data_IF_571611103648
#
_entry.id   IF_571611103648
#
_cell.length_a   1.000
_cell.length_b   1.000
_cell.length_c   1.000
_cell.angle_alpha   90.00
_cell.angle_beta   90.00
_cell.angle_gamma   90.00
#
_symmetry.space_group_name_H-M   'P 1'
#
loop_
_entity.id
_entity.type
_entity.pdbx_description
1 polymer ?
#
# COMPACT_ATOMS: atom_id res chain seq x y z
N UNK A 1 -0.56 14.33 -3.44
CA UNK A 1 0.10 13.35 -4.20
C UNK A 1 -1.34 12.23 -5.28
N UNK A 2 -1.93 11.77 -4.72
CA UNK A 2 -3.11 11.36 -5.09
C UNK A 2 -3.84 11.81 -6.21
N UNK A 3 -3.94 12.96 -6.09
CA UNK A 3 -5.35 13.94 -6.59
C UNK A 3 -4.15 14.10 -8.04
N UNK A 4 -2.82 14.17 -8.44
CA UNK A 4 -2.22 14.13 -9.52
C UNK A 4 -2.35 12.50 -10.51
N UNK A 5 -2.85 11.66 -9.78
CA UNK A 5 -3.12 10.47 -10.48
C UNK A 5 -4.28 10.55 -11.71
N UNK A 6 -4.25 10.46 -12.83
CA UNK A 6 -5.36 10.42 -14.05
C UNK A 6 -6.15 9.56 -13.88
N UNK A 7 -7.88 9.84 -13.61
CA UNK A 7 -8.32 8.65 -14.25
C UNK A 7 -7.86 7.65 -15.25
N UNK A 8 -8.18 5.98 -14.92
CA UNK A 8 -7.43 5.10 -16.02
C UNK A 8 -8.77 4.03 -15.92
N UNK A 9 -8.81 4.00 -17.07
CA UNK A 9 -10.28 3.46 -17.58
C UNK A 9 -11.28 4.00 -17.60
N UNK A 10 -12.69 3.01 -18.22
CA UNK A 10 -13.86 3.71 -18.39
C UNK A 10 -14.21 3.81 -16.56
N UNK A 11 -13.96 2.98 -16.09
CA UNK A 11 -14.50 2.64 -14.18
C UNK A 11 -13.40 1.73 -13.20
N UNK A 12 -12.07 1.75 -13.91
CA UNK A 12 -11.04 1.30 -13.46
C UNK A 12 -10.53 2.08 -11.95
N UNK A 13 -10.19 3.23 -11.90
CA UNK A 13 -9.48 4.30 -11.39
C UNK A 13 -10.33 5.29 -11.23
N UNK A 14 -11.03 5.99 -10.52
CA UNK A 14 -11.63 7.02 -10.47
C UNK A 14 -11.13 8.31 -9.44
N UNK A 15 -11.23 10.06 -9.73
CA UNK A 15 -11.14 10.78 -9.16
C UNK A 15 -10.74 10.60 -7.50
N UNK A 16 -9.69 10.24 -7.09
CA UNK A 16 -9.23 10.77 -6.01
C UNK A 16 -9.84 11.78 -5.32
N UNK A 17 -10.16 11.92 -3.83
CA UNK A 17 -10.59 12.96 -3.00
C UNK A 17 -9.86 14.13 -2.90
N UNK A 18 -10.17 15.36 -2.54
CA UNK A 18 -9.01 16.36 -1.87
C UNK A 18 -7.91 15.85 -0.82
N UNK A 19 -8.88 14.90 -0.05
CA UNK A 19 -7.87 14.33 1.47
C UNK A 19 -7.73 12.94 1.37
N UNK A 20 -7.23 12.35 0.47
CA UNK A 20 -7.34 11.24 0.77
C UNK A 20 -6.56 10.13 1.86
N UNK A 21 -5.56 11.11 2.48
CA UNK A 21 -5.38 10.79 3.81
C UNK A 21 -5.69 10.80 5.22
N UNK A 22 -6.92 11.65 4.88
CA UNK A 22 -8.21 11.28 5.60
C UNK A 22 -8.90 9.82 6.02
N UNK A 23 -9.04 9.17 4.76
CA UNK A 23 -9.53 8.22 4.92
C UNK A 23 -11.48 7.94 5.38
N UNK A 24 -11.43 8.95 5.46
CA UNK A 24 -12.93 9.21 5.46
C UNK A 24 -14.18 9.06 4.45
N UNK A 25 -15.25 8.66 5.26
CA UNK A 25 -16.55 8.17 4.20
C UNK A 25 -15.81 7.21 3.04
N UNK A 26 -14.63 6.51 3.22
CA UNK A 26 -14.43 5.70 2.18
C UNK A 26 -15.01 4.42 1.72
N UNK A 27 -15.41 4.16 0.38
CA UNK A 27 -15.77 2.97 0.11
C UNK A 27 -14.75 1.83 0.08
N UNK A 28 -14.99 0.75 -0.06
CA UNK A 28 -13.92 -0.22 -0.37
C UNK A 28 -13.79 -0.41 -2.07
N UNK A 29 -14.36 0.21 -2.83
CA UNK A 29 -13.19 0.28 -3.99
C UNK A 29 -12.32 1.47 -4.06
N UNK A 30 -12.49 2.71 -3.03
CA UNK A 30 -11.65 3.90 -3.54
C UNK A 30 -10.53 3.67 -2.48
N UNK A 31 -10.61 2.62 -1.69
CA UNK A 31 -9.68 2.09 -0.65
C UNK A 31 -9.06 1.78 -1.71
N UNK A 32 -9.17 0.47 -2.52
CA UNK A 32 -8.59 -0.50 -3.55
C UNK A 32 -7.76 0.37 -4.80
N UNK A 33 -8.41 1.71 -5.35
CA UNK A 33 -7.77 2.38 -6.09
C UNK A 33 -6.45 3.29 -5.39
N UNK A 34 -6.53 3.44 -4.38
CA UNK A 34 -5.10 4.10 -3.55
C UNK A 34 -4.53 2.75 -3.55
N UNK A 35 -4.59 1.61 -2.99
CA UNK A 35 -3.86 0.52 -2.52
C UNK A 35 -3.09 0.23 -4.22
N UNK A 36 -3.58 0.46 -5.51
CA UNK A 36 -3.48 -0.10 -6.67
C UNK A 36 -2.08 1.24 -6.95
N UNK A 37 -2.60 2.32 -6.69
CA UNK A 37 -2.12 3.76 -7.09
C UNK A 37 -0.44 4.14 -5.89
N UNK A 38 -0.75 3.53 -5.18
CA UNK A 38 0.23 3.78 -4.41
C UNK A 38 1.51 3.82 -4.39
N UNK A 39 2.38 2.82 -4.64
CA UNK A 39 4.10 2.80 -5.66
C UNK A 39 4.36 3.98 -6.16
N UNK A 40 3.39 4.70 -7.37
CA UNK A 40 4.20 5.95 -7.61
C UNK A 40 3.30 7.39 -7.00
N UNK A 41 3.09 7.44 -5.80
CA UNK A 41 2.47 7.77 -5.04
C UNK A 41 3.69 8.16 -3.83
N UNK A 42 4.06 7.14 -3.24
CA UNK A 42 4.92 7.08 -2.08
C UNK A 42 6.55 7.36 -2.81
N UNK A 43 6.90 7.14 -4.10
CA UNK A 43 8.14 7.21 -4.89
C UNK A 43 8.67 8.66 -4.46
N UNK A 44 10.13 8.46 -3.97
CA UNK A 44 10.51 9.58 -3.44
C UNK A 44 9.77 10.36 -2.79
N UNK A 45 8.92 10.27 -1.88
CA UNK A 45 7.86 10.90 -0.72
C UNK A 45 8.67 10.91 0.71
N UNK A 46 9.81 9.91 0.94
CA UNK A 46 10.85 9.97 2.16
C UNK A 46 12.04 10.14 1.51
N UNK A 47 13.24 10.47 2.18
CA UNK A 47 14.39 10.98 1.83
C UNK A 47 15.26 8.80 2.00
N UNK A 48 16.06 8.49 1.37
CA UNK A 48 16.69 7.28 1.53
C UNK A 48 17.68 7.37 2.75
N UNK A 49 17.46 6.12 3.50
CA UNK A 49 17.04 4.55 3.13
C UNK A 49 15.53 4.42 3.24
N UNK A 50 14.59 5.36 3.89
CA UNK A 50 13.30 5.18 3.95
C UNK A 50 12.36 4.91 2.81
N UNK A 51 12.36 5.80 2.05
CA UNK A 51 11.76 5.39 0.91
C UNK A 51 11.70 4.02 0.38
N UNK A 52 13.18 3.35 -0.22
CA UNK A 52 13.22 1.95 -0.59
C UNK A 52 12.56 1.36 0.43
N UNK A 53 12.85 1.38 1.68
CA UNK A 53 11.85 0.59 2.80
C UNK A 53 10.40 0.70 2.60
N UNK A 54 9.72 1.68 2.60
CA UNK A 54 8.55 1.84 2.38
C UNK A 54 8.16 1.67 1.14
N UNK A 55 8.48 1.52 0.03
CA UNK A 55 8.34 0.76 -1.44
C UNK A 55 8.05 -0.15 -1.39
N UNK A 56 9.06 -1.17 -1.05
CA UNK A 56 8.98 -2.65 -0.46
C UNK A 56 8.14 -2.72 0.19
N UNK A 57 7.48 -2.55 1.20
CA UNK A 57 6.63 -2.80 2.04
C UNK A 57 5.50 -2.59 1.37
N UNK A 58 5.14 -1.46 0.65
CA UNK A 58 3.71 -1.13 -0.01
C UNK A 58 3.48 -1.95 -1.10
N UNK A 59 4.80 -2.52 -1.77
CA UNK A 59 4.80 -3.97 -3.07
C UNK A 59 4.70 -4.83 -2.72
N UNK A 60 4.75 -5.24 -1.11
CA UNK A 60 4.73 -6.64 -0.80
C UNK A 60 3.21 -6.56 -0.01
N UNK A 61 2.23 -5.71 0.09
CA UNK A 61 1.05 -5.50 0.16
C UNK A 61 0.40 -5.60 -0.77
N UNK A 62 1.07 -4.96 -1.64
CA UNK A 62 -0.23 -5.00 -3.13
C UNK A 62 -0.33 -6.05 -3.40
N UNK A 63 0.76 -7.13 -3.62
CA UNK A 63 1.29 -8.68 -3.75
C UNK A 63 0.11 -9.93 -2.99
N UNK A 64 0.09 -9.55 -1.80
CA UNK A 64 -0.53 -10.09 -0.78
C UNK A 64 -1.82 -10.09 -0.93
N UNK A 65 -2.44 -8.41 -1.06
CA UNK A 65 -3.77 -8.54 -0.87
C UNK A 65 -4.21 -8.94 -2.15
N UNK A 66 -3.72 -8.38 -3.47
CA UNK A 66 -3.98 -9.36 -4.60
C UNK A 66 -4.13 -10.87 -4.81
N UNK A 67 -3.49 -11.55 -3.90
CA UNK A 67 -3.40 -13.02 -3.78
C UNK A 67 -4.51 -13.01 -2.78
N UNK A 68 -4.81 -12.43 -1.89
CA UNK A 68 -5.51 -12.69 -0.90
C UNK A 68 -7.14 -12.50 -1.89
N UNK A 69 -7.32 -11.78 -2.65
CA UNK A 69 -8.39 -11.66 -3.43
C UNK A 69 -9.02 -12.39 -4.28
N UNK A 70 -7.82 -13.38 -4.73
CA UNK A 70 -8.66 -14.38 -5.93
C UNK A 70 -8.95 -14.86 -5.30
N UNK A 71 -10.11 -15.19 -6.72
CA UNK A 71 -11.70 -15.71 -5.91
C UNK A 71 -11.57 -17.59 -6.06
N UNK A 72 -10.16 -17.54 -6.87
CA UNK A 72 -10.11 -19.32 -6.62
C UNK A 72 -8.53 -19.63 -5.99
N UNK A 73 -8.41 -20.42 -4.70
CA UNK A 73 -7.06 -20.31 -4.38
C UNK A 73 -6.98 -22.06 -4.93
N UNK A 74 -5.59 -22.39 -5.77
CA UNK A 74 -4.61 -23.55 -5.76
C UNK A 74 -3.64 -23.75 -5.01
N UNK A 75 -3.35 -24.70 -4.50
CA UNK A 75 -2.01 -24.93 -3.73
C UNK A 75 -1.24 -24.24 -4.22
N UNK A 76 -0.80 -24.51 -5.41
CA UNK A 76 0.16 -23.23 -5.51
C UNK A 76 0.27 -21.36 -5.31
N UNK A 77 -1.19 -21.38 -5.65
CA UNK A 77 -1.42 -19.62 -5.23
C UNK A 77 -1.27 -19.58 -3.73
N UNK A 78 -1.58 -20.98 -2.81
CA UNK A 78 -1.39 -20.98 -1.14
C UNK A 78 -0.11 -20.74 -0.31
N UNK A 79 0.65 -21.38 -1.52
CA UNK A 79 2.16 -21.51 -1.18
C UNK A 79 2.67 -20.25 -1.30
N UNK A 80 2.15 -19.80 -2.62
CA UNK A 80 2.73 -18.22 -2.96
C UNK A 80 2.05 -17.34 -2.21
N UNK A 81 1.21 -17.02 -1.40
CA UNK A 81 0.35 -16.31 -0.69
C UNK A 81 1.28 -16.76 0.86
N UNK A 82 1.60 -18.18 1.32
CA UNK A 82 2.32 -17.88 2.68
C UNK A 82 4.13 -17.21 2.40
N UNK A 83 4.69 -17.80 1.61
CA UNK A 83 5.96 -17.13 1.01
C UNK A 83 5.49 -15.66 1.06
N UNK A 84 5.02 -14.61 0.26
CA UNK A 84 4.29 -13.73 0.44
C UNK A 84 4.36 -13.22 1.51
N UNK A 85 3.36 -13.74 2.58
CA UNK A 85 2.99 -13.40 4.08
C UNK A 85 4.49 -13.49 4.85
N UNK A 86 5.28 -14.31 4.85
CA UNK A 86 6.28 -14.34 5.38
C UNK A 86 7.49 -13.51 5.11
N UNK A 87 7.62 -13.17 4.06
CA UNK A 87 8.39 -11.68 3.30
C UNK A 87 7.38 -10.51 3.56
N UNK A 88 6.52 -9.99 3.84
CA UNK A 88 5.80 -9.46 4.61
C UNK A 88 6.00 -8.92 6.16
N UNK A 89 5.98 -10.42 6.81
CA UNK A 89 5.85 -9.91 8.28
C UNK A 89 7.12 -9.24 8.36
N UNK A 90 8.66 -9.99 7.70
CA UNK A 90 10.20 -9.66 8.00
C UNK A 90 9.88 -8.07 7.33
N UNK A 91 9.41 -7.82 6.36
CA UNK A 91 9.77 -6.29 5.90
C UNK A 91 9.07 -5.00 6.63
N UNK A 92 7.88 -5.88 7.30
CA UNK A 92 7.08 -5.09 8.60
C UNK A 92 7.97 -4.65 9.71
N UNK A 93 8.60 -5.87 10.10
CA UNK A 93 9.71 -5.97 11.50
C UNK A 93 10.69 -5.22 10.75
N UNK A 94 11.07 -5.13 10.04
CA UNK A 94 12.34 -4.29 9.78
C UNK A 94 11.87 -2.23 9.49
N UNK A 95 10.67 -2.33 8.81
CA UNK A 95 9.90 -0.85 8.64
C UNK A 95 10.20 -0.41 10.34
N UNK A 96 9.05 -1.45 10.77
CA UNK A 96 9.76 -0.80 12.75
C UNK A 96 10.68 -0.59 13.41
N UNK A 97 11.61 -1.37 12.68
CA UNK A 97 12.68 -0.92 13.70
C UNK A 97 13.98 -0.07 12.91
N UNK A 98 13.67 0.03 11.65
CA UNK A 98 14.82 0.79 10.89
C UNK A 98 14.26 2.08 10.55
N UNK A 99 13.00 1.93 10.39
CA UNK A 99 12.13 3.54 9.83
C UNK A 99 11.50 4.09 10.55
N UNK A 100 10.74 3.53 11.30
CA UNK A 100 9.65 4.18 12.54
C UNK A 100 10.45 5.23 13.18
N UNK A 101 11.81 4.90 14.18
CA UNK A 101 12.44 5.57 14.78
C UNK A 101 12.58 6.55 14.17
N UNK A 102 13.07 6.67 12.68
CA UNK A 102 13.74 8.31 12.02
C UNK A 102 12.57 9.40 12.19
N UNK A 103 11.31 8.97 12.29
CA UNK A 103 10.22 9.86 12.03
C UNK A 103 9.11 10.21 13.21
N UNK A 104 9.58 10.97 14.44
CA UNK A 104 8.14 11.36 15.26
C UNK A 104 7.13 11.94 14.40
N UNK A 105 5.77 10.29 14.71
CA UNK A 105 4.64 10.42 13.63
C UNK A 105 3.78 10.71 15.36
N UNK A 106 3.31 12.01 15.14
CA UNK A 106 2.19 12.39 16.14
C UNK A 106 1.21 12.05 15.54
N UNK A 107 0.05 11.28 16.15
CA UNK A 107 -1.44 10.79 15.70
C UNK A 107 -2.18 12.42 15.36
N UNK A 108 -2.43 12.30 14.37
CA UNK A 108 -3.34 13.22 13.40
C UNK A 108 -4.76 13.82 14.38
N UNK A 109 -5.13 14.75 14.65
CA UNK A 109 -5.87 15.07 15.80
C UNK A 109 -7.60 14.55 14.46
N UNK A 110 -8.78 13.44 14.97
CA UNK A 110 -9.63 13.32 14.71
C UNK A 110 -10.54 14.10 14.13
#
# INVERSE_FOLDING_TARGET
>A
RYRQVPSFGRDTIHRFSRNSSEMKKMTAHTFEDLLQCALPVFAGLLPEPHNSSVLKLLCLLCDWHGLAKLWMHTDETLQVMDGTTQSLGNVIRKFVVETCPGFSVAATPA
#
